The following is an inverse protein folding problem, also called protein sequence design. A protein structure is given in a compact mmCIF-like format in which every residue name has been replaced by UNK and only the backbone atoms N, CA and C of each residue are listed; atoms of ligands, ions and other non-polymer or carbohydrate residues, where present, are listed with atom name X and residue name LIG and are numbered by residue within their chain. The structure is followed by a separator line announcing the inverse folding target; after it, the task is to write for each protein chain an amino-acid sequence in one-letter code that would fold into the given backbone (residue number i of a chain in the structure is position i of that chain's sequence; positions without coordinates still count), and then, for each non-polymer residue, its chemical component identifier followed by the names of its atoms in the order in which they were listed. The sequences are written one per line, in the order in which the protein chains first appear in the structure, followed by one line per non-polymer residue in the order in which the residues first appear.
data_IF_415375913244
#
_entry.id   IF_415375913244
#
_cell.length_a   1.000
_cell.length_b   1.000
_cell.length_c   1.000
_cell.angle_alpha   90.00
_cell.angle_beta   90.00
_cell.angle_gamma   90.00
#
_symmetry.space_group_name_H-M   'P 1'
#
loop_
_entity.id
_entity.type
_entity.pdbx_description
1 polymer ?
#
# COMPACT_ATOMS: atom_id res chain seq x y z
N UNK A 1 -11.62 22.61 4.27
CA UNK A 1 -10.66 22.09 3.54
C UNK A 1 -10.27 21.15 2.90
N UNK A 2 -9.88 20.56 1.77
CA UNK A 2 -9.58 19.16 1.37
C UNK A 2 -7.84 19.24 1.98
N UNK A 3 -7.75 18.15 2.19
CA UNK A 3 -6.17 17.96 2.50
C UNK A 3 -5.28 17.87 0.88
N UNK A 4 -6.28 17.88 -0.05
CA UNK A 4 -6.09 17.62 -1.80
C UNK A 4 -5.35 19.13 -2.23
N UNK A 5 -5.70 20.09 -1.75
CA UNK A 5 -5.26 21.15 -1.66
C UNK A 5 -3.88 21.70 -1.53
N UNK A 6 -2.81 21.64 -0.18
CA UNK A 6 -2.15 21.83 0.17
C UNK A 6 -0.86 21.01 -0.38
N UNK A 7 -0.63 20.24 -1.07
CA UNK A 7 0.27 19.37 -1.96
C UNK A 7 0.02 20.03 -3.32
N UNK A 8 0.96 19.67 -4.04
CA UNK A 8 1.15 19.89 -5.65
C UNK A 8 0.97 18.52 -6.29
N UNK A 9 -0.36 18.55 -6.85
CA UNK A 9 -0.76 17.31 -7.77
C UNK A 9 0.64 15.91 -7.81
N UNK A 10 2.02 16.83 -7.91
CA UNK A 10 2.87 16.47 -8.36
C UNK A 10 3.36 14.97 -7.40
N UNK A 11 2.86 15.34 -6.14
CA UNK A 11 3.30 14.73 -4.77
C UNK A 11 2.48 14.24 -4.40
N UNK A 12 2.63 12.69 -4.56
CA UNK A 12 1.27 11.69 -3.74
C UNK A 12 1.81 11.90 -2.63
N UNK A 13 1.00 11.91 -1.44
CA UNK A 13 1.04 11.74 -0.30
C UNK A 13 1.81 10.40 -0.05
N UNK A 14 3.41 10.66 1.10
CA UNK A 14 3.58 9.58 1.15
C UNK A 14 2.78 8.30 2.55
N UNK A 15 1.25 8.71 3.20
CA UNK A 15 1.01 8.10 3.94
C UNK A 15 -0.10 7.92 3.41
N UNK A 16 -0.59 6.83 3.03
CA UNK A 16 -1.81 6.08 2.05
C UNK A 16 -2.96 5.41 3.48
N UNK A 17 -3.88 6.14 3.33
CA UNK A 17 -4.92 5.36 4.31
C UNK A 17 -5.38 3.37 3.77
N UNK A 18 -5.92 2.74 4.15
CA UNK A 18 -6.09 1.35 4.19
C UNK A 18 -6.77 1.15 2.96
N UNK A 19 -7.96 1.97 2.52
CA UNK A 19 -8.55 2.05 0.86
C UNK A 19 -7.21 2.19 -0.27
N UNK A 20 -6.74 3.35 -0.08
CA UNK A 20 -5.59 4.06 -0.92
C UNK A 20 -4.46 3.12 -0.84
N UNK A 21 -3.77 2.25 0.07
CA UNK A 21 -3.00 1.53 -0.20
C UNK A 21 -3.54 -0.13 -0.96
N UNK A 22 -4.45 -0.46 -0.68
CA UNK A 22 -5.35 -1.62 -1.19
C UNK A 22 -5.69 -1.59 -2.98
N UNK A 23 -6.33 0.00 -3.47
CA UNK A 23 -6.34 0.62 -4.44
C UNK A 23 -5.20 0.71 -4.93
N UNK A 24 -3.88 1.29 -4.60
CA UNK A 24 -2.52 1.24 -5.13
C UNK A 24 -1.73 0.06 -5.72
N UNK A 25 -1.96 -1.12 -5.03
CA UNK A 25 -1.57 -2.63 -5.35
C UNK A 25 -2.77 -3.24 -6.66
N UNK A 26 -4.08 -2.59 -6.37
CA UNK A 26 -4.98 -3.35 -7.18
C UNK A 26 -5.96 -4.06 -6.73
N UNK A 27 -5.95 -4.25 -5.11
CA UNK A 27 -6.37 -5.07 -4.54
C UNK A 27 -7.53 -4.90 -3.42
N UNK A 28 -8.53 -5.61 -2.98
CA UNK A 28 -9.32 -5.20 -2.42
C UNK A 28 -8.93 -4.98 -0.87
N UNK A 29 -9.33 -4.59 0.44
CA UNK A 29 -9.26 -3.92 1.61
C UNK A 29 -9.08 -5.19 2.20
N UNK A 30 -9.96 -6.01 2.24
CA UNK A 30 -10.15 -7.41 2.99
C UNK A 30 -8.81 -8.17 2.44
N UNK A 31 -8.24 -8.02 1.39
CA UNK A 31 -7.12 -8.73 1.10
C UNK A 31 -5.79 -8.18 1.52
N UNK A 32 -6.58 -6.74 1.21
CA UNK A 32 -4.71 -6.28 2.06
C UNK A 32 -4.73 -6.29 3.27
N UNK A 33 -5.97 -6.48 4.64
CA UNK A 33 -5.59 -6.50 5.53
C UNK A 33 -5.28 -7.63 5.75
N UNK A 34 -5.55 -8.92 5.01
CA UNK A 34 -4.54 -10.65 5.03
C UNK A 34 -3.40 -10.44 4.51
N UNK A 35 -2.71 -9.98 3.89
CA UNK A 35 -1.41 -9.45 3.33
C UNK A 35 -0.43 -8.86 4.44
N UNK A 36 -1.29 -8.19 4.74
CA UNK A 36 -0.54 -6.72 6.28
C UNK A 36 -0.26 -8.46 7.59
N UNK A 37 -1.62 -8.94 7.74
CA UNK A 37 -1.84 -10.50 8.86
C UNK A 37 -0.46 -11.48 8.12
N UNK A 38 -0.54 -11.27 7.51
CA UNK A 38 0.28 -12.51 6.88
C UNK A 38 2.07 -12.34 6.45
N UNK A 39 2.23 -11.11 6.89
CA UNK A 39 3.64 -9.96 6.76
C UNK A 39 3.99 -10.26 5.77
N UNK A 40 3.20 -10.20 4.72
CA UNK A 40 3.43 -9.87 3.05
C UNK A 40 3.70 -8.71 3.03
N UNK A 41 2.98 -7.79 3.58
CA UNK A 41 2.66 -6.27 3.67
C UNK A 41 2.94 -5.62 4.36
N UNK A 42 3.12 -4.12 4.55
CA UNK A 42 3.83 -3.55 5.60
C UNK A 42 3.18 -3.21 6.76
N UNK A 43 3.31 -3.37 8.45
CA UNK A 43 2.69 -3.23 9.19
C UNK A 43 2.38 -1.51 9.22
N UNK A 44 1.08 -1.66 9.53
CA UNK A 44 0.30 -0.12 9.76
C UNK A 44 1.32 0.80 10.62
N UNK A 45 1.48 2.18 10.16
CA UNK A 45 2.11 3.49 10.91
C UNK A 45 0.58 4.05 12.16
N UNK A 46 0.73 4.14 13.19
CA UNK A 46 -0.14 4.81 13.88
C UNK A 46 1.05 6.07 14.35
N UNK A 47 0.31 6.85 13.83
CA UNK A 47 0.58 7.92 13.91
C UNK A 47 -0.58 9.20 15.04
N UNK A 48 -0.44 8.81 16.37
CA UNK A 48 -1.30 10.11 17.32
C UNK A 48 -3.04 9.63 17.05
N UNK A 49 -3.24 8.42 16.74
CA UNK A 49 -4.89 7.77 16.47
C UNK A 49 -4.88 7.71 15.03
N UNK A 50 -4.15 8.11 13.90
CA UNK A 50 -4.60 7.76 12.34
C UNK A 50 -3.98 6.51 12.14
N UNK A 51 -4.34 5.60 11.49
CA UNK A 51 -3.61 4.59 10.99
C UNK A 51 -2.97 4.82 9.28
N UNK A 52 -2.04 4.89 8.90
CA UNK A 52 -1.19 5.09 8.08
C UNK A 52 -0.96 4.39 7.45
N UNK A 53 -0.54 3.78 5.79
CA UNK A 53 0.91 2.96 5.28
C UNK A 53 1.79 4.02 4.85
N UNK A 54 2.80 3.44 4.81
CA UNK A 54 3.89 4.11 3.40
C UNK A 54 4.02 3.57 2.45
N UNK A 55 3.86 4.38 1.08
CA UNK A 55 4.13 4.00 -0.17
C UNK A 55 5.08 3.51 -0.57
N UNK A 56 5.99 3.63 -0.04
CA UNK A 56 7.39 2.92 -0.23
C UNK A 56 7.64 1.82 0.46
N UNK A 57 6.76 1.40 1.58
CA UNK A 57 7.08 0.07 2.27
C UNK A 57 5.70 -0.44 1.74
N UNK A 58 4.77 -0.30 0.97
CA UNK A 58 3.97 -1.02 0.30
C UNK A 58 4.88 -0.99 -0.97
N UNK A 59 5.01 -0.47 -1.98
CA UNK A 59 5.60 -0.54 -3.28
C UNK A 59 7.43 -2.09 -2.55
N UNK A 60 7.87 -1.80 -1.71
CA UNK A 60 8.77 -2.92 -1.14
C UNK A 60 8.01 -4.03 -1.15
N UNK A 61 7.31 -4.07 -0.19
CA UNK A 61 6.29 -5.29 0.52
C UNK A 61 5.80 -6.04 -1.06
N UNK A 62 5.21 -5.38 -1.96
CA UNK A 62 4.56 -5.81 -3.38
C UNK A 62 6.00 -6.22 -4.38
N UNK A 63 6.80 -5.57 -4.35
CA UNK A 63 8.33 -6.08 -4.97
C UNK A 63 8.68 -7.75 -4.61
N UNK A 64 8.47 -7.76 -3.08
CA UNK A 64 8.81 -8.85 -2.41
C UNK A 64 7.66 -10.20 -2.63
N UNK A 65 6.64 -9.32 -3.15
CA UNK A 65 6.08 -10.76 -3.26
C UNK A 65 5.94 -11.43 -4.80
N UNK A 66 6.48 -10.79 -5.57
CA UNK A 66 6.71 -10.89 -7.42
C UNK A 66 7.44 -12.11 -7.55
N UNK A 67 8.33 -12.69 -6.42
CA UNK A 67 9.41 -13.94 -6.57
C UNK A 67 8.52 -15.16 -6.17
N UNK A 68 7.75 -15.52 -5.96
CA UNK A 68 7.13 -16.66 -5.89
C UNK A 68 6.03 -17.15 -6.73
N UNK A 69 5.98 -16.20 -7.85
CA UNK A 69 5.26 -16.22 -9.15
C UNK A 69 5.20 -16.40 -10.68
N UNK A 70 6.74 -17.09 -10.98
CA UNK A 70 6.58 -17.21 -12.37
C UNK A 70 5.23 -17.25 -13.03
N UNK A 71 5.16 -16.50 -13.77
CA UNK A 71 3.89 -16.15 -14.96
C UNK A 71 4.37 -17.56 -16.07
N UNK A 72 3.51 -18.18 -15.90
CA UNK A 72 3.56 -19.41 -16.87
C UNK A 72 3.45 -19.20 -18.66
N UNK A 73 2.92 -17.75 -18.64
CA UNK A 73 2.59 -17.44 -20.20
C UNK A 73 3.77 -16.41 -20.44
N UNK A 74 5.16 -16.35 -19.73
CA UNK A 74 6.32 -15.64 -20.15
C UNK A 74 7.28 -16.74 -21.08
N UNK A 75 6.93 -17.48 -21.61
CA UNK A 75 7.36 -18.77 -22.33
C UNK A 75 6.93 -18.73 -23.49
#
# INVERSE_FOLDING_TARGET
MKKDEILPLSLPPRGLTRRQAAAYIGIGTTKFDELVKDGRMPKPLKIDGSVRWDRFKIDEGFESLSDSGGNPWDR
#
